data_IF_808541813018
#
_entry.id   IF_808541813018
#
_cell.length_a   1.000
_cell.length_b   1.000
_cell.length_c   1.000
_cell.angle_alpha   90.00
_cell.angle_beta   90.00
_cell.angle_gamma   90.00
#
_symmetry.space_group_name_H-M   'P 1'
#
loop_
_entity.id
_entity.type
_entity.pdbx_description
1 polymer ?
#
# COMPACT_ATOMS: atom_id res chain seq x y z
N UNK A 1 20.40 -13.29 -6.05
CA UNK A 1 19.72 -12.62 -6.03
C UNK A 1 19.75 -11.52 -7.20
N UNK A 2 18.50 -10.92 -7.97
CA UNK A 2 18.82 -10.73 -9.11
C UNK A 2 17.04 -10.50 -9.76
N UNK A 3 16.15 -10.26 -8.58
CA UNK A 3 14.77 -10.31 -9.08
C UNK A 3 13.69 -8.91 -8.33
N UNK A 4 14.63 -8.62 -7.24
CA UNK A 4 13.68 -7.00 -6.21
C UNK A 4 14.02 -6.22 -6.81
N UNK A 5 14.96 -5.93 -8.34
CA UNK A 5 15.60 -4.93 -8.64
C UNK A 5 14.34 -4.42 -10.11
N UNK A 6 13.37 -5.32 -10.41
CA UNK A 6 12.45 -4.76 -11.62
C UNK A 6 11.10 -4.56 -10.99
N UNK A 7 11.00 -4.91 -9.85
CA UNK A 7 9.70 -4.49 -8.97
C UNK A 7 9.22 -3.25 -9.16
N UNK A 8 8.39 -2.61 -9.38
CA UNK A 8 7.83 -1.01 -9.26
C UNK A 8 8.03 -0.86 -7.60
N UNK A 9 7.88 0.45 -6.79
CA UNK A 9 7.78 0.67 -5.80
C UNK A 9 6.64 0.36 -5.02
N UNK A 10 5.22 0.25 -6.03
CA UNK A 10 3.86 -0.57 -5.54
C UNK A 10 4.88 -1.40 -4.80
N UNK A 11 4.80 -2.71 -6.39
CA UNK A 11 5.01 -3.77 -6.39
C UNK A 11 6.12 -4.18 -4.97
N UNK A 12 7.08 -3.30 -4.69
CA UNK A 12 7.53 -3.85 -3.70
C UNK A 12 7.34 -3.81 -2.20
N UNK A 13 6.18 -2.53 -2.48
CA UNK A 13 5.00 -2.57 -0.78
C UNK A 13 4.32 -3.77 -0.94
N UNK A 14 3.61 -3.99 -2.13
CA UNK A 14 2.64 -5.33 -2.08
C UNK A 14 3.86 -6.82 -1.85
N UNK A 15 4.89 -7.08 -2.04
CA UNK A 15 5.80 -7.79 -1.80
C UNK A 15 5.98 -7.77 -0.37
N UNK A 16 6.55 -6.59 0.72
CA UNK A 16 6.55 -6.60 1.85
C UNK A 16 4.96 -6.93 2.45
N UNK A 17 3.95 -6.55 1.93
CA UNK A 17 2.62 -6.71 2.74
C UNK A 17 2.76 -8.58 2.77
N UNK A 18 3.10 -9.15 1.77
CA UNK A 18 3.15 -10.56 1.69
C UNK A 18 3.75 -11.19 2.59
N UNK A 19 4.98 -10.86 2.84
CA UNK A 19 6.28 -10.90 3.55
C UNK A 19 5.55 -11.37 5.23
N UNK A 20 5.27 -9.32 5.55
CA UNK A 20 4.42 -9.68 7.08
C UNK A 20 3.27 -10.80 7.20
N UNK A 21 2.76 -11.29 5.83
CA UNK A 21 1.80 -11.99 6.50
C UNK A 21 2.22 -13.11 6.79
N UNK A 22 3.32 -14.18 5.79
CA UNK A 22 3.79 -15.27 5.98
C UNK A 22 4.42 -15.18 7.57
N UNK A 23 4.76 -13.92 8.09
CA UNK A 23 5.30 -13.67 9.27
C UNK A 23 4.47 -14.15 10.49
N UNK A 24 3.34 -13.68 10.22
CA UNK A 24 2.01 -13.87 10.81
C UNK A 24 1.47 -15.53 10.71
N UNK A 25 2.15 -15.84 10.42
CA UNK A 25 1.98 -18.25 10.52
C UNK A 25 0.29 -18.35 10.19
N UNK A 26 -0.41 -19.16 11.23
CA UNK A 26 -1.43 -19.51 11.14
C UNK A 26 -2.25 -18.29 12.35
N UNK A 27 -2.15 -16.99 12.71
CA UNK A 27 -2.33 -16.42 13.37
C UNK A 27 -3.78 -15.63 12.74
N UNK A 28 -4.85 -16.15 13.63
CA UNK A 28 -5.61 -15.09 13.36
C UNK A 28 -5.72 -13.64 12.90
N UNK A 29 -6.51 -13.23 11.92
CA UNK A 29 -6.53 -11.74 11.25
C UNK A 29 -5.14 -11.26 10.89
N UNK A 30 -4.24 -12.15 10.30
CA UNK A 30 -2.57 -11.82 10.11
C UNK A 30 -2.96 -10.97 8.71
N UNK A 31 -3.92 -11.21 7.97
CA UNK A 31 -3.99 -9.77 6.67
C UNK A 31 -4.32 -8.61 7.25
N UNK A 32 -5.29 -8.40 7.69
CA UNK A 32 -5.38 -7.28 8.79
C UNK A 32 -4.45 -6.93 9.56
N UNK A 33 -3.60 -7.47 10.31
CA UNK A 33 -2.27 -6.97 10.96
C UNK A 33 -1.24 -6.91 9.95
N UNK A 34 -1.35 -7.73 9.06
CA UNK A 34 -0.13 -6.74 8.32
C UNK A 34 -0.55 -5.84 7.44
N UNK A 35 -1.70 -5.59 7.04
CA UNK A 35 -2.00 -4.00 6.62
C UNK A 35 -2.05 -3.21 7.65
N UNK A 36 -2.63 -3.52 8.49
CA UNK A 36 -2.74 -2.29 9.53
C UNK A 36 -0.87 -1.98 10.15
N UNK A 37 0.01 -2.80 9.89
CA UNK A 37 1.16 -2.00 10.17
C UNK A 37 1.87 -1.28 9.35
N UNK A 38 1.74 -2.06 7.92
CA UNK A 38 1.89 -0.56 6.68
C UNK A 38 1.34 0.36 6.75
N UNK A 39 0.03 0.70 6.94
CA UNK A 39 -1.12 1.45 7.42
C UNK A 39 -0.31 2.83 8.88
N UNK A 40 -0.10 2.42 9.66
CA UNK A 40 0.45 2.64 10.65
C UNK A 40 1.58 3.58 10.63
N UNK A 41 2.60 2.85 9.77
CA UNK A 41 4.30 3.52 8.79
C UNK A 41 3.58 4.47 8.06
N UNK A 42 2.72 4.20 7.38
CA UNK A 42 2.17 5.17 6.27
C UNK A 42 1.54 6.82 6.52
N UNK A 43 0.97 6.23 7.82
CA UNK A 43 -0.01 7.88 8.20
C UNK A 43 1.33 8.64 9.65
N UNK A 44 2.17 7.56 10.07
CA UNK A 44 3.48 8.58 10.52
C UNK A 44 4.35 9.48 9.46
N UNK A 45 3.70 9.28 8.27
CA UNK A 45 4.85 9.51 7.21
C UNK A 45 3.90 10.63 6.37
N UNK A 46 3.15 10.32 6.40
CA UNK A 46 2.30 11.57 6.12
C UNK A 46 1.76 12.50 7.20
N UNK A 47 1.39 12.20 8.39
CA UNK A 47 1.80 13.63 9.11
C UNK A 47 3.24 14.40 9.13
N UNK A 48 4.31 13.44 8.96
CA UNK A 48 5.43 13.97 8.45
C UNK A 48 5.65 14.93 8.01
N UNK A 49 4.72 14.65 6.82
CA UNK A 49 5.69 15.54 5.49
C UNK A 49 4.43 15.81 4.40
N UNK A 50 3.42 15.51 4.81
CA UNK A 50 2.31 16.12 3.94
C UNK A 50 1.13 17.29 4.01
N UNK A 51 1.82 18.21 5.13
CA UNK A 51 1.94 19.68 5.05
C UNK A 51 0.32 19.38 5.73
N UNK A 52 -0.79 20.54 5.85
CA UNK A 52 -2.42 20.71 6.46
C UNK A 52 -3.20 19.83 5.51
N UNK A 53 -2.98 19.03 4.28
CA UNK A 53 -3.85 18.52 3.66
C UNK A 53 -3.97 17.01 3.70
N UNK A 54 -2.75 16.47 4.71
CA UNK A 54 -2.66 15.05 4.47
C UNK A 54 -3.94 13.89 4.86
N UNK A 55 -5.04 14.52 5.72
CA UNK A 55 -5.72 13.94 6.26
C UNK A 55 -7.03 13.74 5.36
N UNK A 56 -7.30 14.67 4.82
CA UNK A 56 -8.36 14.81 3.41
C UNK A 56 -8.14 14.17 2.28
N UNK A 57 -6.51 13.73 2.09
CA UNK A 57 -6.08 12.91 1.00
C UNK A 57 -6.16 11.52 1.37
N UNK A 58 -6.27 11.05 2.61
CA UNK A 58 -6.70 9.72 3.16
C UNK A 58 -7.91 9.22 3.20
N UNK A 59 -8.77 10.49 3.46
CA UNK A 59 -9.91 10.39 3.54
C UNK A 59 -10.94 10.34 2.14
N UNK A 60 -9.96 10.66 1.02
CA UNK A 60 -10.15 10.33 -0.16
C UNK A 60 -10.26 9.05 -0.57
N UNK A 61 -9.17 8.58 -0.59
CA UNK A 61 -8.73 7.14 -1.12
C UNK A 61 -10.10 6.17 -0.23
N UNK A 62 -9.91 6.11 0.91
CA UNK A 62 -11.08 5.56 2.03
C UNK A 62 -12.63 5.90 1.57
N UNK A 63 -13.01 6.85 0.75
CA UNK A 63 -14.17 7.51 0.21
C UNK A 63 -14.61 6.85 -1.19
N UNK A 64 -13.04 6.68 -1.72
CA UNK A 64 -13.05 6.29 -3.65
C UNK A 64 -13.26 4.28 -2.95
N UNK A 65 -12.68 4.12 -2.01
CA UNK A 65 -12.74 2.55 -1.65
C UNK A 65 -14.33 2.05 -1.80
N UNK A 66 -14.81 3.05 -1.12
CA UNK A 66 -16.33 2.34 -0.43
C UNK A 66 -16.89 3.28 -1.58
N UNK A 67 -17.33 4.16 -2.56
CA UNK A 67 -18.52 3.92 -3.08
C UNK A 67 -17.67 3.53 -5.19
N UNK A 68 -16.36 3.72 -5.57
CA UNK A 68 -15.97 2.89 -6.90
C UNK A 68 -14.27 1.90 -6.34
N UNK A 69 -14.99 0.76 -5.70
CA UNK A 69 -13.49 0.18 -5.92
C UNK A 69 -13.00 -0.55 -7.17
N UNK A 70 -13.89 0.08 -8.23
CA UNK A 70 -13.68 -0.83 -9.00
C UNK A 70 -11.82 0.32 -9.96
N UNK A 71 -12.61 1.41 -9.61
CA UNK A 71 -11.83 2.40 -9.71
C UNK A 71 -10.46 2.45 -8.93
N UNK A 72 -10.38 2.33 -7.66
CA UNK A 72 -9.43 2.03 -6.90
C UNK A 72 -8.52 0.75 -7.47
N UNK A 73 -9.10 -0.24 -7.98
CA UNK A 73 -8.50 -1.44 -7.95
C UNK A 73 -7.66 -0.57 -9.79
N UNK A 74 -8.33 0.05 -10.61
CA UNK A 74 -7.24 0.56 -11.44
C UNK A 74 -6.28 1.80 -11.56
N UNK A 75 -6.47 2.35 -10.34
CA UNK A 75 -5.10 3.17 -9.81
C UNK A 75 -4.36 2.12 -9.56
N UNK A 76 -4.80 1.39 -8.74
CA UNK A 76 -3.32 0.33 -8.18
C UNK A 76 -2.84 -0.37 -9.08
N UNK A 77 -3.47 -0.96 -10.67
CA UNK A 77 -2.93 -1.50 -11.18
C UNK A 77 -2.18 -0.94 -12.62
N UNK A 78 -2.41 0.73 -12.18
CA UNK A 78 -1.85 2.05 -12.79
C UNK A 78 -0.28 1.71 -12.41
N UNK A 79 -0.53 1.93 -11.28
CA UNK A 79 1.11 1.84 -10.78
C UNK A 79 1.81 0.48 -10.53
N UNK A 80 1.37 -0.54 -10.98
CA UNK A 80 2.16 -1.98 -11.50
C UNK A 80 2.52 -1.64 -12.55
N UNK A 81 3.42 -2.60 -13.23
CA UNK A 81 4.24 -3.23 -14.46
C UNK A 81 6.13 -2.09 -14.64
N UNK A 82 6.49 -2.93 -15.41
CA UNK A 82 8.08 -2.38 -15.88
C UNK A 82 7.65 -0.99 -17.36
N UNK A 83 7.75 -0.25 -16.47
CA UNK A 83 7.88 1.04 -17.56
C UNK A 83 8.09 2.49 -17.24
N UNK A 84 7.81 2.67 -15.50
CA UNK A 84 7.70 3.91 -15.09
C UNK A 84 9.24 4.51 -14.46
N UNK A 85 10.34 4.73 -15.68
CA UNK A 85 11.55 5.12 -15.65
C UNK A 85 11.73 5.52 -13.98
N UNK A 86 12.47 4.98 -13.43
CA UNK A 86 13.37 5.73 -12.67
C UNK A 86 13.94 7.41 -12.90
#
# INVERSE_FOLDING_TARGET
>A
MADSDRKTPLEKVEALYEELVDWYAEGSDREMRAASKLLMIALLKLNAHGGFGWQGLVEDYVLMLKQDPERYARILEANRGEGKKA
#
